data_IF_139709251273
#
_entry.id   IF_139709251273
#
_cell.length_a   1.000
_cell.length_b   1.000
_cell.length_c   1.000
_cell.angle_alpha   90.00
_cell.angle_beta   90.00
_cell.angle_gamma   90.00
#
_symmetry.space_group_name_H-M   'P 1'
#
loop_
_entity.id
_entity.type
_entity.pdbx_description
1 polymer ?
#
# COMPACT_ATOMS: atom_id res chain seq x y z
N UNK A 1 15.00 -24.40 4.76
CA UNK A 1 14.53 -24.14 6.00
C UNK A 1 13.19 -23.35 5.80
N UNK A 2 11.84 -23.86 5.81
CA UNK A 2 10.95 -22.38 5.55
C UNK A 2 10.27 -21.61 6.92
N UNK A 3 11.72 -20.91 6.87
CA UNK A 3 11.27 -19.75 7.45
C UNK A 3 9.28 -19.09 7.42
N UNK A 4 9.02 -19.78 8.83
CA UNK A 4 7.45 -19.71 9.34
C UNK A 4 7.09 -17.39 8.63
N UNK A 5 5.43 -17.68 8.78
CA UNK A 5 5.86 -15.99 8.68
C UNK A 5 5.64 -15.35 9.69
N UNK A 6 6.79 -13.99 9.28
CA UNK A 6 7.10 -12.78 10.10
C UNK A 6 6.01 -11.86 9.74
N UNK A 7 6.03 -11.18 10.43
CA UNK A 7 5.11 -9.74 10.90
C UNK A 7 6.16 -8.74 11.58
N UNK A 8 6.31 -7.50 11.42
CA UNK A 8 6.47 -6.59 12.16
C UNK A 8 5.22 -5.12 12.10
N UNK A 9 5.40 -4.38 13.30
CA UNK A 9 4.68 -3.30 13.43
C UNK A 9 5.44 -2.40 14.28
N UNK A 10 5.48 -1.05 13.15
CA UNK A 10 6.97 -0.17 13.46
C UNK A 10 5.83 1.16 13.54
N UNK A 11 6.20 2.14 14.75
CA UNK A 11 5.12 2.97 15.03
C UNK A 11 6.20 4.18 14.69
N UNK A 12 5.98 5.31 14.04
CA UNK A 12 7.05 6.29 13.78
C UNK A 12 6.39 7.61 13.33
N UNK A 13 6.55 8.95 13.70
CA UNK A 13 6.28 10.18 13.53
C UNK A 13 6.53 10.79 11.69
N UNK A 14 5.99 10.71 11.08
CA UNK A 14 5.72 11.59 9.77
C UNK A 14 4.84 12.79 9.27
N UNK A 15 5.49 13.46 9.42
CA UNK A 15 5.13 14.95 9.85
C UNK A 15 4.15 15.21 8.45
N UNK A 16 2.80 15.38 9.53
CA UNK A 16 2.58 15.84 10.61
C UNK A 16 1.75 14.63 11.48
N UNK A 17 1.75 13.76 10.73
CA UNK A 17 1.09 12.45 11.37
C UNK A 17 2.07 11.17 11.84
N UNK A 18 1.19 11.05 13.23
CA UNK A 18 1.87 9.63 13.39
C UNK A 18 1.07 8.30 12.49
N UNK A 19 2.22 7.26 12.35
CA UNK A 19 1.74 6.16 10.84
C UNK A 19 2.51 5.00 11.71
N UNK A 20 1.66 4.17 11.27
CA UNK A 20 2.10 2.38 11.42
C UNK A 20 2.40 1.84 10.41
N UNK A 21 3.48 1.20 10.39
CA UNK A 21 4.17 0.71 9.12
C UNK A 21 4.13 -0.91 9.50
N UNK A 22 2.93 -1.80 9.08
CA UNK A 22 2.84 -3.31 9.22
C UNK A 22 3.60 -3.92 8.38
N UNK A 23 4.44 -4.81 8.48
CA UNK A 23 5.18 -5.39 7.28
C UNK A 23 5.38 -6.23 7.81
N UNK A 24 4.96 -7.85 6.78
CA UNK A 24 5.23 -8.95 6.81
C UNK A 24 5.87 -9.63 5.41
N UNK A 25 6.11 -10.60 6.12
CA UNK A 25 6.87 -11.41 5.26
C UNK A 25 6.25 -13.10 5.21
N UNK A 26 6.14 -13.82 4.13
CA UNK A 26 5.49 -14.90 3.92
C UNK A 26 6.18 -15.71 2.70
N UNK A 27 6.45 -16.89 2.76
CA UNK A 27 6.92 -17.62 1.03
C UNK A 27 8.17 -17.01 0.92
N UNK A 28 9.11 -15.92 1.30
CA UNK A 28 9.77 -15.43 -0.13
C UNK A 28 9.20 -14.00 -0.32
N UNK A 29 8.38 -13.95 -0.14
CA UNK A 29 6.99 -12.25 -0.57
C UNK A 29 7.35 -11.59 0.97
N UNK A 30 7.69 -10.24 0.72
CA UNK A 30 7.47 -8.79 1.37
C UNK A 30 6.19 -7.97 1.52
N UNK A 31 5.39 -7.55 1.79
CA UNK A 31 4.14 -6.79 1.61
C UNK A 31 4.47 -5.64 2.75
N UNK A 32 3.54 -4.90 2.87
CA UNK A 32 3.73 -4.00 3.82
C UNK A 32 2.48 -2.69 3.57
N UNK A 33 1.77 -2.51 4.52
CA UNK A 33 0.29 -1.58 4.77
C UNK A 33 0.95 -0.54 6.01
N UNK A 34 0.52 0.54 4.78
CA UNK A 34 0.85 1.66 5.82
C UNK A 34 -0.44 2.51 6.65
N UNK A 35 -0.53 2.25 8.31
CA UNK A 35 -1.90 2.87 8.32
C UNK A 35 -1.37 3.89 9.30
N UNK A 36 -2.02 5.12 9.14
CA UNK A 36 -2.29 6.52 9.39
C UNK A 36 -3.31 6.53 11.35
N UNK A 37 -2.58 7.08 12.09
CA UNK A 37 -3.27 7.45 13.20
C UNK A 37 -3.66 8.65 13.08
N UNK A 38 -2.65 9.39 13.15
CA UNK A 38 -2.98 10.74 13.38
C UNK A 38 -2.39 11.51 14.61
N UNK A 39 -2.72 11.12 15.74
CA UNK A 39 -1.87 11.32 17.14
C UNK A 39 -0.92 10.54 17.09
N UNK A 40 -0.18 10.59 18.57
CA UNK A 40 0.45 9.39 19.05
C UNK A 40 -0.53 8.50 19.64
N UNK A 41 -0.51 7.03 19.54
CA UNK A 41 -1.16 5.86 19.54
C UNK A 41 -0.94 5.03 20.47
N UNK A 42 -1.49 5.42 21.57
CA UNK A 42 -0.91 3.79 22.50
C UNK A 42 -1.09 2.47 22.07
N UNK A 43 -0.29 1.67 22.89
CA UNK A 43 -0.09 0.35 22.52
C UNK A 43 -1.58 -0.11 22.34
N UNK A 44 -2.58 -0.23 23.64
CA UNK A 44 -4.03 -0.38 23.33
C UNK A 44 -4.61 0.09 22.54
N UNK A 45 -4.35 1.12 21.72
CA UNK A 45 -5.29 1.77 20.43
C UNK A 45 -4.74 1.00 19.24
N UNK A 46 -3.32 0.96 19.63
CA UNK A 46 -2.82 0.32 18.19
C UNK A 46 -3.34 -0.73 18.60
N UNK A 47 -3.40 -1.80 19.17
CA UNK A 47 -4.20 -3.37 19.32
C UNK A 47 -5.68 -3.43 18.82
N UNK A 48 -6.25 -2.45 19.43
CA UNK A 48 -7.80 -2.68 19.63
C UNK A 48 -7.93 -2.05 17.80
N UNK A 49 -7.37 -1.26 17.12
CA UNK A 49 -7.09 -0.78 15.82
C UNK A 49 -7.29 -2.24 14.74
N UNK A 50 -5.98 -3.00 15.25
CA UNK A 50 -5.72 -3.82 14.32
C UNK A 50 -6.95 -4.67 14.73
N UNK A 51 -7.19 -5.62 15.58
CA UNK A 51 -8.51 -6.28 15.57
C UNK A 51 -9.36 -5.87 15.37
N UNK A 52 -10.10 -4.64 15.25
CA UNK A 52 -11.25 -4.28 14.03
C UNK A 52 -11.48 -4.10 13.10
N UNK A 53 -10.28 -3.43 12.30
CA UNK A 53 -10.05 -3.15 11.24
C UNK A 53 -8.97 -4.20 10.13
N UNK A 54 -8.60 -5.64 10.55
CA UNK A 54 -7.48 -6.54 10.10
C UNK A 54 -8.30 -6.92 8.78
N UNK A 55 -9.11 -6.85 8.75
CA UNK A 55 -10.22 -6.97 7.39
C UNK A 55 -9.58 -5.93 6.18
N UNK A 56 -9.60 -4.92 6.78
CA UNK A 56 -9.56 -3.81 6.19
C UNK A 56 -8.23 -2.91 5.72
N UNK A 57 -7.12 -3.67 6.50
CA UNK A 57 -5.59 -3.04 5.72
C UNK A 57 -5.21 -3.48 4.47
N UNK A 58 -4.80 -2.66 3.90
CA UNK A 58 -4.56 -2.77 2.11
C UNK A 58 -3.26 -2.75 2.06
N UNK A 59 -2.62 -4.05 1.82
CA UNK A 59 -1.26 -4.36 1.97
C UNK A 59 -0.73 -4.10 0.35
N UNK A 60 0.49 -3.63 -0.36
CA UNK A 60 1.13 -3.50 -0.95
C UNK A 60 1.08 -4.52 -1.92
N UNK A 61 1.76 -4.70 -2.97
CA UNK A 61 1.97 -5.67 -4.25
C UNK A 61 3.01 -6.38 -3.35
N UNK A 62 2.84 -7.96 -3.66
CA UNK A 62 4.12 -8.54 -3.31
C UNK A 62 5.26 -8.04 -3.94
N UNK A 63 6.73 -7.91 -3.39
CA UNK A 63 7.81 -7.74 -3.31
C UNK A 63 8.60 -8.99 -2.94
N UNK A 64 9.50 -9.38 -3.81
CA UNK A 64 10.21 -10.44 -3.64
C UNK A 64 11.50 -10.28 -2.08
N UNK A 65 11.03 -10.67 -1.20
CA UNK A 65 12.39 -10.77 0.40
C UNK A 65 13.50 -11.39 0.08
N UNK A 66 14.54 -10.35 -0.64
CA UNK A 66 15.80 -11.01 -0.30
C UNK A 66 15.77 -11.40 0.98
N UNK A 67 15.89 -13.05 1.12
CA UNK A 67 16.22 -13.47 2.12
C UNK A 67 17.40 -13.03 2.29
N UNK A 68 17.74 -12.29 3.49
CA UNK A 68 18.82 -11.88 4.30
C UNK A 68 19.66 -13.23 4.42
N UNK A 69 21.05 -13.26 3.80
CA UNK A 69 21.90 -14.49 4.27
C UNK A 69 22.51 -14.12 5.25
N UNK A 70 22.18 -14.68 6.36
CA UNK A 70 22.97 -14.71 7.75
C UNK A 70 24.58 -14.57 7.06
N UNK A 71 25.49 -13.81 6.60
CA UNK A 71 26.40 -13.24 6.54
C UNK A 71 27.22 -12.70 8.28
N UNK A 72 28.26 -13.57 8.40
CA UNK A 72 28.87 -13.18 9.68
C UNK A 72 29.34 -12.03 9.35
N UNK A 73 28.64 -10.64 10.09
CA UNK A 73 29.16 -9.52 10.08
C UNK A 73 30.25 -9.48 10.83
N UNK A 74 31.04 -9.03 10.67
CA UNK A 74 32.41 -8.24 11.64
C UNK A 74 31.43 -7.58 12.46
N UNK A 75 31.99 -7.77 13.91
CA UNK A 75 31.15 -6.78 15.14
C UNK A 75 31.48 -5.54 14.99
N UNK A 76 32.36 -4.43 14.42
CA UNK A 76 32.65 -3.34 13.89
C UNK A 76 31.80 -2.86 13.14
N UNK A 77 31.53 -3.67 12.02
CA UNK A 77 30.46 -3.48 10.81
C UNK A 77 28.86 -3.11 11.35
N UNK A 78 28.63 -4.12 12.48
CA UNK A 78 27.45 -4.43 12.62
C UNK A 78 27.20 -3.24 14.04
N UNK A 79 28.42 -2.63 14.55
CA UNK A 79 27.80 -1.23 15.59
C UNK A 79 27.71 -0.35 14.37
N UNK A 80 28.52 0.06 13.01
CA UNK A 80 28.31 1.01 12.48
C UNK A 80 26.67 0.85 11.91
N UNK A 81 26.53 -0.05 11.34
CA UNK A 81 25.31 -0.56 10.89
C UNK A 81 24.25 0.07 11.83
N UNK A 82 23.92 -0.57 12.92
CA UNK A 82 23.14 -0.50 13.57
C UNK A 82 23.34 1.26 14.14
N UNK A 83 24.28 2.07 13.83
CA UNK A 83 24.46 3.43 14.51
C UNK A 83 23.40 3.97 13.01
N UNK A 84 24.03 3.62 12.00
CA UNK A 84 23.44 4.11 10.23
C UNK A 84 21.41 3.66 11.15
N UNK A 85 21.33 2.29 11.56
CA UNK A 85 19.71 2.37 11.40
C UNK A 85 19.46 3.33 12.62
N UNK A 86 19.54 3.90 13.63
CA UNK A 86 19.48 4.20 14.73
C UNK A 86 19.40 5.76 14.42
N UNK A 87 19.99 6.29 13.29
CA UNK A 87 19.91 7.45 12.58
C UNK A 87 18.82 7.75 11.51
N UNK A 88 18.45 6.60 11.24
CA UNK A 88 17.62 6.31 9.94
C UNK A 88 16.40 6.04 10.73
N UNK A 89 15.55 7.41 11.20
CA UNK A 89 14.32 7.28 11.73
C UNK A 89 13.26 7.30 10.77
N UNK A 90 13.21 6.38 9.57
CA UNK A 90 12.38 6.70 8.50
C UNK A 90 12.03 5.23 7.98
N UNK A 91 10.91 5.39 7.02
CA UNK A 91 10.46 3.89 6.25
C UNK A 91 11.96 3.30 5.24
N UNK A 92 12.12 2.18 5.80
CA UNK A 92 12.87 1.41 5.22
C UNK A 92 13.05 1.15 3.80
N UNK A 93 13.77 1.24 3.01
CA UNK A 93 13.73 1.19 1.49
C UNK A 93 13.33 0.05 0.96
N UNK A 94 12.98 -0.73 1.27
CA UNK A 94 11.56 -2.14 0.95
C UNK A 94 10.59 -1.95 0.90
N UNK A 95 10.40 -1.31 1.99
CA UNK A 95 9.21 -0.45 2.26
C UNK A 95 8.38 0.83 1.55
N UNK A 96 9.84 1.46 1.26
CA UNK A 96 9.27 2.67 0.18
C UNK A 96 8.81 2.09 -0.97
N UNK A 97 10.05 1.43 -1.80
CA UNK A 97 9.91 0.30 -3.00
C UNK A 97 8.23 -0.02 -2.94
N UNK A 98 8.14 -0.97 -2.09
CA UNK A 98 6.57 -1.48 -1.75
C UNK A 98 5.32 -0.30 -1.79
N UNK A 99 5.36 0.73 -1.04
CA UNK A 99 4.24 1.80 -1.13
C UNK A 99 4.16 2.52 -2.30
N UNK A 100 5.29 2.61 -3.19
CA UNK A 100 5.19 3.31 -4.45
C UNK A 100 4.53 2.64 -5.37
N UNK A 101 5.03 1.23 -5.47
CA UNK A 101 4.41 0.06 -6.17
C UNK A 101 2.79 0.23 -6.15
N UNK A 102 2.82 0.40 -4.99
CA UNK A 102 0.73 0.29 -4.61
C UNK A 102 0.31 1.20 -5.18
N UNK A 103 0.83 2.90 -4.54
CA UNK A 103 0.31 3.87 -5.70
C UNK A 103 0.26 3.55 -7.19
N UNK A 104 1.38 3.45 -7.20
CA UNK A 104 1.26 3.54 -8.80
C UNK A 104 0.28 2.68 -9.45
N UNK A 105 0.51 1.35 -8.53
CA UNK A 105 -0.93 0.22 -9.35
C UNK A 105 -2.87 1.30 -8.95
N UNK A 106 -2.35 1.90 -7.89
CA UNK A 106 -3.80 3.01 -7.32
C UNK A 106 -3.85 3.31 -8.63
N UNK A 107 -3.03 4.61 -9.07
CA UNK A 107 -3.11 5.62 -9.95
C UNK A 107 -3.62 4.70 -11.70
N UNK A 108 -3.01 4.07 -12.01
CA UNK A 108 -3.30 2.98 -12.48
C UNK A 108 -4.68 2.65 -12.88
N UNK A 109 -5.25 2.09 -11.72
CA UNK A 109 -6.54 1.44 -11.72
C UNK A 109 -7.50 2.73 -11.95
N UNK A 110 -7.21 3.98 -11.23
CA UNK A 110 -8.36 4.93 -11.51
C UNK A 110 -8.17 5.41 -12.50
N UNK A 111 -6.99 5.38 -13.53
CA UNK A 111 -6.97 6.25 -14.76
C UNK A 111 -7.84 5.23 -15.80
N UNK A 112 -7.99 3.88 -15.29
CA UNK A 112 -8.51 2.80 -16.39
C UNK A 112 -10.10 2.78 -16.21
N UNK A 113 -10.26 2.99 -14.70
CA UNK A 113 -12.35 3.46 -14.12
C UNK A 113 -12.59 4.43 -14.96
N UNK A 114 -11.90 5.68 -14.94
CA UNK A 114 -12.19 7.15 -14.98
C UNK A 114 -12.00 6.79 -16.91
N UNK A 115 -11.59 6.61 -18.03
CA UNK A 115 -11.56 6.15 -19.05
C UNK A 115 -12.76 5.76 -19.44
N UNK A 116 -12.97 4.46 -18.87
CA UNK A 116 -14.34 3.23 -18.90
C UNK A 116 -15.60 4.43 -18.53
N UNK A 117 -15.29 5.00 -17.61
CA UNK A 117 -16.83 5.34 -16.77
C UNK A 117 -17.28 6.88 -18.19
N UNK A 118 -16.04 7.10 -18.82
CA UNK A 118 -16.62 8.51 -19.88
C UNK A 118 -16.41 7.45 -20.96
N UNK A 119 -16.00 6.31 -21.43
CA UNK A 119 -16.51 6.01 -22.78
C UNK A 119 -17.57 5.51 -22.39
N UNK A 120 -18.33 4.58 -21.40
CA UNK A 120 -19.51 4.09 -21.38
C UNK A 120 -20.65 5.24 -21.03
N UNK A 121 -20.49 6.62 -20.59
CA UNK A 121 -21.14 7.86 -21.16
C UNK A 121 -21.15 8.55 -22.29
N UNK A 122 -20.18 8.41 -22.91
CA UNK A 122 -20.45 8.74 -24.13
C UNK A 122 -21.41 7.48 -25.40
N UNK A 123 -21.20 6.59 -24.91
CA UNK A 123 -21.79 5.60 -25.53
C UNK A 123 -24.09 5.76 -25.51
N UNK A 124 -23.58 6.18 -23.70
CA UNK A 124 -24.85 6.28 -23.18
C UNK A 124 -25.76 7.45 -23.87
N UNK A 125 -24.45 8.62 -24.09
CA UNK A 125 -25.09 9.58 -24.79
C UNK A 125 -25.17 9.89 -25.91
N UNK A 126 -24.43 9.02 -26.93
CA UNK A 126 -24.69 8.39 -28.18
C UNK A 126 -26.46 7.68 -28.17
N UNK A 127 -26.67 6.70 -27.91
CA UNK A 127 -27.84 5.93 -27.95
C UNK A 127 -29.00 7.04 -27.45
N UNK A 128 -28.76 7.71 -26.48
CA UNK A 128 -30.36 8.57 -26.07
C UNK A 128 -30.37 9.84 -27.68
N UNK A 129 -29.15 9.91 -28.02
CA UNK A 129 -29.58 10.65 -29.30
C UNK A 129 -30.02 10.15 -30.75
N UNK A 130 -29.45 8.85 -30.55
CA UNK A 130 -30.27 7.84 -31.68
C UNK A 130 -31.83 7.35 -31.65
N UNK A 131 -31.93 7.44 -30.43
CA UNK A 131 -33.26 7.57 -29.85
C UNK A 131 -33.94 8.51 -30.30
N UNK A 132 -33.78 10.16 -29.69
CA UNK A 132 -34.70 11.00 -30.33
C UNK A 132 -34.68 11.53 -31.73
N UNK A 133 -33.67 10.60 -32.60
CA UNK A 133 -33.25 10.89 -34.08
C UNK A 133 -34.52 10.03 -34.57
N UNK A 134 -34.79 8.64 -34.10
CA UNK A 134 -35.65 7.57 -34.23
C UNK A 134 -37.28 8.44 -33.61
N UNK A 135 -37.45 9.05 -33.02
CA UNK A 135 -38.87 9.47 -32.25
C UNK A 135 -39.05 10.76 -32.87
N UNK A 136 -38.48 11.73 -33.63
CA UNK A 136 -38.17 12.84 -35.03
C UNK A 136 -38.93 11.95 -36.25
N UNK A 137 -38.42 11.03 -36.46
CA UNK A 137 -38.76 10.47 -37.75
C UNK A 137 -39.67 9.50 -37.95
N UNK A 138 -40.16 8.99 -36.63
CA UNK A 138 -41.60 8.34 -36.76
C UNK A 138 -42.93 9.04 -36.38
N UNK A 139 -43.06 10.61 -36.43
CA UNK A 139 -43.98 11.34 -35.94
C UNK A 139 -44.03 12.55 -37.20
N UNK A 140 -43.72 11.83 -38.45
CA UNK A 140 -44.29 12.40 -39.65
C UNK A 140 -45.09 11.08 -40.55
#
# INVERSE_FOLDING_TARGET
MSTGPQSNLTILFEAPFWIGLYERTDNGKYEVCRITFGSEPKDYEVYEFLLKNWHKLKFSPPIQAEVAMERKINPKRMQREIQSQLQDKGIGTKAQQALKLQHEQCKLERQTKSREQKEAEKDRQFAIRQEKKKAKHRGR
#
